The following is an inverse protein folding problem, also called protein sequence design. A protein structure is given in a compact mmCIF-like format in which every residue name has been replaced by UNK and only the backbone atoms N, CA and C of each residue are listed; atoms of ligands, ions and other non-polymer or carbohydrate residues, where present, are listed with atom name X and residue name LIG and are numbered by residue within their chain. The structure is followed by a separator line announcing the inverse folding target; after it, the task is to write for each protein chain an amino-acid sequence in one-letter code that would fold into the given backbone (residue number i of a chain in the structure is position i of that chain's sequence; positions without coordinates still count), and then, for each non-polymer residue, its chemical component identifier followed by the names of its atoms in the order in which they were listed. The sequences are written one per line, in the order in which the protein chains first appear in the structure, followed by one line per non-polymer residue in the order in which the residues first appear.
data_IF_495155155483
#
_entry.id   IF_495155155483
#
_cell.length_a   1.000
_cell.length_b   1.000
_cell.length_c   1.000
_cell.angle_alpha   90.00
_cell.angle_beta   90.00
_cell.angle_gamma   90.00
#
_symmetry.space_group_name_H-M   'P 1'
#
loop_
_entity.id
_entity.type
_entity.pdbx_description
1 polymer ?
#
# COMPACT_ATOMS: atom_id res chain seq x y z
N UNK A 1 -32.58 -7.22 -6.54
CA UNK A 1 -31.57 -5.89 -7.44
C UNK A 1 -30.88 -6.63 -8.53
N UNK A 2 -31.25 -6.52 -9.46
CA UNK A 2 -30.62 -6.53 -10.87
C UNK A 2 -29.39 -6.11 -11.45
N UNK A 3 -28.03 -6.50 -11.09
CA UNK A 3 -27.19 -6.09 -11.51
C UNK A 3 -27.17 -5.42 -13.21
N UNK A 4 -27.43 -4.18 -13.18
CA UNK A 4 -27.17 -3.70 -14.27
C UNK A 4 -25.60 -4.25 -15.20
N UNK A 5 -25.71 -4.12 -16.65
CA UNK A 5 -24.81 -4.89 -17.63
C UNK A 5 -23.45 -3.54 -17.47
N UNK A 6 -23.83 -2.58 -16.84
CA UNK A 6 -23.04 -1.20 -16.44
C UNK A 6 -22.19 -2.03 -15.34
N UNK A 7 -22.98 -2.11 -14.37
CA UNK A 7 -22.06 -2.61 -12.87
C UNK A 7 -21.54 -3.53 -13.41
N UNK A 8 -21.45 -4.44 -14.40
CA UNK A 8 -21.25 -5.70 -14.38
C UNK A 8 -19.79 -5.37 -14.82
N UNK A 9 -19.26 -4.30 -15.96
CA UNK A 9 -18.52 -3.93 -16.89
C UNK A 9 -17.41 -2.92 -15.82
N UNK A 10 -18.02 -2.23 -15.04
CA UNK A 10 -17.17 -1.61 -14.01
C UNK A 10 -16.78 -2.61 -12.93
N UNK A 11 -17.50 -3.49 -12.69
CA UNK A 11 -16.42 -4.36 -11.98
C UNK A 11 -15.13 -5.56 -12.89
N UNK A 12 -14.79 -5.88 -13.90
CA UNK A 12 -14.29 -6.18 -14.93
C UNK A 12 -13.49 -4.81 -15.55
N UNK A 13 -13.87 -3.79 -14.98
CA UNK A 13 -12.93 -2.71 -15.95
C UNK A 13 -11.49 -3.16 -15.61
N UNK A 14 -10.37 -2.82 -16.59
CA UNK A 14 -9.14 -2.61 -16.09
C UNK A 14 -8.93 -1.08 -17.03
N UNK A 15 -7.71 -0.46 -16.47
CA UNK A 15 -7.40 0.43 -16.85
C UNK A 15 -6.36 0.31 -17.96
N UNK A 16 -6.21 0.91 -19.24
CA UNK A 16 -6.03 0.84 -20.76
C UNK A 16 -5.20 2.13 -20.98
N UNK A 17 -4.18 2.40 -21.58
CA UNK A 17 -3.15 3.07 -22.41
C UNK A 17 -3.79 3.71 -23.27
N UNK A 18 -4.96 3.10 -24.08
CA UNK A 18 -5.73 3.73 -24.99
C UNK A 18 -6.91 4.84 -24.37
N UNK A 19 -6.82 5.16 -23.23
CA UNK A 19 -7.60 6.06 -22.33
C UNK A 19 -7.10 6.98 -22.19
N UNK A 20 -7.59 8.14 -21.93
CA UNK A 20 -7.05 9.46 -21.13
C UNK A 20 -6.20 8.96 -19.81
N UNK A 21 -5.09 9.35 -19.37
CA UNK A 21 -4.38 9.43 -18.32
C UNK A 21 -5.05 9.89 -17.38
N UNK A 22 -5.52 8.98 -15.94
CA UNK A 22 -6.25 9.34 -14.88
C UNK A 22 -7.23 9.40 -15.13
N UNK A 23 -8.56 9.36 -16.23
CA UNK A 23 -9.47 9.99 -16.63
C UNK A 23 -10.70 9.73 -14.93
N UNK A 24 -11.87 10.12 -15.03
CA UNK A 24 -12.33 9.39 -13.71
C UNK A 24 -12.56 7.73 -13.45
N UNK A 25 -12.37 7.23 -13.98
CA UNK A 25 -12.67 5.79 -14.12
C UNK A 25 -11.89 5.35 -14.01
N UNK A 26 -10.72 5.22 -14.38
CA UNK A 26 -8.88 5.07 -13.84
C UNK A 26 -8.73 5.69 -12.16
N UNK A 27 -9.26 6.86 -11.79
CA UNK A 27 -8.97 7.19 -10.92
C UNK A 27 -10.02 6.39 -9.85
N UNK A 28 -11.00 6.36 -9.89
CA UNK A 28 -12.28 5.36 -9.59
C UNK A 28 -11.27 3.87 -9.03
N UNK A 29 -11.09 3.25 -9.98
CA UNK A 29 -10.36 2.11 -10.21
C UNK A 29 -9.10 2.21 -8.84
N UNK A 30 -8.13 3.12 -8.99
CA UNK A 30 -6.94 2.98 -7.95
C UNK A 30 -7.28 3.20 -6.97
N UNK A 31 -8.65 4.17 -6.62
CA UNK A 31 -9.02 4.71 -5.25
C UNK A 31 -10.01 3.41 -4.60
N UNK A 32 -10.55 2.62 -5.54
CA UNK A 32 -10.92 1.34 -5.26
C UNK A 32 -10.25 0.38 -4.49
N UNK A 33 -8.77 0.47 -5.29
CA UNK A 33 -7.56 -0.55 -5.04
C UNK A 33 -7.32 -0.57 -3.97
N UNK A 34 -6.82 1.20 -3.59
CA UNK A 34 -6.11 1.38 -2.23
C UNK A 34 -6.99 1.23 -1.33
N UNK A 35 -8.43 1.47 -1.03
CA UNK A 35 -9.13 1.24 -0.52
C UNK A 35 -9.42 -0.04 0.25
N UNK A 36 -9.47 -0.91 -0.39
CA UNK A 36 -9.74 -2.54 0.06
C UNK A 36 -8.48 -2.99 0.52
N UNK A 37 -7.05 -2.48 -0.08
CA UNK A 37 -6.01 -2.66 0.65
C UNK A 37 -5.80 -2.28 2.06
N UNK A 38 -5.84 -1.20 2.22
CA UNK A 38 -6.12 -0.68 3.37
C UNK A 38 -7.31 -1.47 4.55
N UNK A 39 -8.09 -1.64 4.11
CA UNK A 39 -9.42 -2.46 4.49
C UNK A 39 -8.41 -4.07 5.04
N UNK A 40 -7.68 -4.69 4.07
CA UNK A 40 -7.26 -6.06 4.11
C UNK A 40 -6.03 -5.92 5.49
N UNK A 41 -5.70 -4.57 5.04
CA UNK A 41 -3.69 -4.21 6.28
C UNK A 41 -4.72 -4.48 7.73
N UNK A 42 -5.49 -3.61 7.81
CA UNK A 42 -6.39 -3.21 8.79
C UNK A 42 -6.89 -4.31 9.70
N UNK A 43 -7.51 -5.10 9.30
CA UNK A 43 -7.93 -6.81 9.54
C UNK A 43 -6.46 -7.50 9.79
N UNK A 44 -5.82 -7.54 9.31
CA UNK A 44 -4.18 -8.19 10.02
C UNK A 44 -4.42 -7.55 10.79
N UNK A 45 -3.71 -6.27 10.86
CA UNK A 45 -2.94 -5.71 12.32
C UNK A 45 -4.44 -5.68 13.59
N UNK A 46 -5.41 -6.46 13.44
CA UNK A 46 -6.51 -6.78 14.36
C UNK A 46 -6.38 -7.81 14.88
N UNK A 47 -5.64 -8.63 13.80
CA UNK A 47 -5.70 -10.43 13.92
C UNK A 47 -4.80 -10.40 14.87
N UNK A 48 -3.53 -9.75 14.61
CA UNK A 48 -2.16 -9.65 15.39
C UNK A 48 -2.37 -9.17 16.42
N UNK A 49 -3.23 -8.09 16.90
CA UNK A 49 -3.06 -7.79 18.28
C UNK A 49 -3.85 -8.58 19.05
N UNK A 50 -4.78 -9.44 18.73
CA UNK A 50 -5.19 -10.68 18.98
C UNK A 50 -4.61 -11.61 19.39
N UNK A 51 -3.47 -12.26 18.82
CA UNK A 51 -2.83 -12.91 18.62
C UNK A 51 -1.54 -12.71 20.06
N UNK A 52 -1.05 -11.85 20.03
CA UNK A 52 -0.58 -11.41 21.03
C UNK A 52 -1.17 -11.02 21.87
N UNK A 53 -2.03 -10.46 22.44
CA UNK A 53 -2.70 -10.76 23.74
C UNK A 53 -2.87 -12.77 24.31
N UNK A 54 -3.51 -12.93 23.06
CA UNK A 54 -3.37 -14.39 23.82
C UNK A 54 -2.22 -15.10 24.23
N UNK A 55 -1.46 -15.43 23.52
CA UNK A 55 -0.03 -15.73 23.73
C UNK A 55 0.44 -14.98 25.13
N UNK A 56 0.40 -13.82 25.05
CA UNK A 56 0.86 -13.26 27.06
C UNK A 56 -0.19 -13.75 28.10
N UNK A 57 -1.34 -14.49 27.84
CA UNK A 57 -2.12 -14.95 28.49
C UNK A 57 -1.39 -16.42 29.18
N UNK A 58 -0.77 -16.74 27.75
CA UNK A 58 -0.43 -18.52 27.95
C UNK A 58 0.80 -18.86 28.29
N UNK A 59 1.98 -17.87 28.55
CA UNK A 59 2.95 -18.80 28.64
C UNK A 59 3.86 -17.94 30.56
N UNK A 60 3.21 -19.28 31.30
CA UNK A 60 4.06 -18.78 32.40
C UNK A 60 5.81 -19.23 32.51
N UNK A 61 5.99 -20.17 31.82
CA UNK A 61 7.42 -20.41 31.56
C UNK A 61 8.69 -19.35 31.25
N UNK A 62 9.65 -19.24 31.38
CA UNK A 62 10.86 -18.34 31.15
C UNK A 62 11.30 -18.31 30.03
N UNK A 63 11.94 -19.87 29.92
CA UNK A 63 12.03 -19.94 28.14
C UNK A 63 10.71 -19.76 27.24
N UNK A 64 9.88 -19.95 27.46
CA UNK A 64 8.56 -20.07 26.40
C UNK A 64 8.85 -18.47 26.56
N UNK A 65 8.78 -17.47 27.32
CA UNK A 65 8.68 -16.34 27.51
C UNK A 65 9.77 -15.55 26.42
N UNK A 66 10.78 -15.91 26.51
CA UNK A 66 11.46 -15.62 26.12
C UNK A 66 11.59 -15.69 24.18
N UNK A 67 10.84 -16.63 23.77
CA UNK A 67 10.74 -17.13 22.46
C UNK A 67 9.30 -16.38 21.94
N UNK A 68 8.59 -15.97 23.27
CA UNK A 68 7.22 -15.06 22.67
C UNK A 68 7.76 -14.01 22.86
N UNK A 69 8.80 -12.98 23.81
CA UNK A 69 8.75 -11.98 23.20
C UNK A 69 9.83 -11.62 21.99
N UNK A 70 10.29 -12.45 21.21
CA UNK A 70 11.39 -12.81 20.03
C UNK A 70 10.31 -12.41 19.08
N UNK A 71 8.98 -13.51 18.98
CA UNK A 71 7.70 -13.64 18.22
C UNK A 71 7.23 -11.92 18.17
N UNK A 72 6.97 -11.49 19.24
CA UNK A 72 6.34 -10.11 19.47
C UNK A 72 6.88 -9.30 19.37
N UNK A 73 8.28 -8.77 19.21
CA UNK A 73 9.10 -8.33 18.63
C UNK A 73 9.18 -8.06 17.13
N UNK A 74 9.11 -9.03 16.30
CA UNK A 74 8.96 -9.43 14.97
C UNK A 74 7.36 -8.83 14.73
N UNK A 75 6.47 -9.30 15.38
CA UNK A 75 4.96 -8.67 15.45
C UNK A 75 4.78 -7.46 15.22
N UNK A 76 5.68 -6.79 16.07
CA UNK A 76 5.50 -5.46 16.38
C UNK A 76 5.81 -4.43 15.08
N UNK A 77 7.44 -5.37 14.77
CA UNK A 77 7.82 -4.55 13.36
C UNK A 77 6.85 -4.57 12.00
N UNK A 78 6.25 -6.07 12.42
CA UNK A 78 5.39 -5.84 11.10
C UNK A 78 4.18 -5.08 10.98
N UNK A 79 3.54 -4.52 12.18
CA UNK A 79 2.62 -3.54 12.63
C UNK A 79 3.06 -2.06 12.15
N UNK A 80 4.64 -1.46 12.70
CA UNK A 80 4.91 -0.78 11.88
C UNK A 80 5.39 -0.27 10.72
N UNK A 81 5.91 -1.46 9.91
CA UNK A 81 5.17 -1.39 9.07
C UNK A 81 4.22 -1.49 8.27
N UNK A 82 2.92 -1.81 8.77
CA UNK A 82 1.90 -1.59 8.16
C UNK A 82 1.20 -0.21 8.53
N UNK A 83 1.74 0.66 9.73
CA UNK A 83 1.53 1.27 9.84
C UNK A 83 1.81 2.64 8.67
N UNK A 84 3.00 2.37 8.34
CA UNK A 84 3.59 3.06 7.29
C UNK A 84 3.40 3.27 6.10
N UNK A 85 2.67 1.98 6.00
CA UNK A 85 2.19 1.46 4.69
C UNK A 85 0.45 2.16 4.35
N UNK A 86 -0.40 2.11 5.86
CA UNK A 86 -1.47 2.92 5.42
C UNK A 86 -1.03 4.35 5.49
N UNK A 87 -0.04 4.60 6.04
CA UNK A 87 0.42 6.41 6.01
C UNK A 87 0.27 7.04 4.59
N UNK A 88 1.07 5.83 3.73
CA UNK A 88 1.20 5.95 2.29
C UNK A 88 0.15 5.65 1.16
N UNK A 89 -1.01 5.00 1.78
CA UNK A 89 -2.17 4.39 0.92
C UNK A 89 -3.16 5.97 1.53
N UNK A 90 -2.80 6.26 2.62
CA UNK A 90 -3.98 7.37 2.78
C UNK A 90 -3.14 8.81 2.04
N UNK A 91 -1.93 9.00 1.85
CA UNK A 91 -1.61 9.81 0.87
C UNK A 91 -1.98 10.00 -0.37
N UNK A 92 -1.74 8.71 -0.79
CA UNK A 92 -2.19 8.36 -2.14
C UNK A 92 -3.65 8.49 -2.89
N UNK A 93 -4.84 8.53 -1.27
CA UNK A 93 -6.03 8.75 -1.82
C UNK A 93 -6.10 10.07 -1.77
N UNK A 94 -5.60 10.88 -0.73
CA UNK A 94 -5.92 13.01 -1.07
C UNK A 94 -5.39 12.77 -2.36
N UNK A 95 -4.21 12.21 -2.94
CA UNK A 95 -3.83 12.72 -4.12
C UNK A 95 -4.84 12.44 -5.42
N UNK A 96 -5.65 10.94 -4.73
CA UNK A 96 -6.53 10.87 -5.86
C UNK A 96 -7.30 11.97 -5.85
N UNK A 97 -7.70 12.60 -4.46
CA UNK A 97 -8.79 13.64 -4.62
C UNK A 97 -8.67 15.17 -5.04
N UNK A 98 -7.08 15.23 -4.99
CA UNK A 98 -6.70 16.64 -5.02
C UNK A 98 -6.36 16.73 -6.70
N UNK A 99 -6.64 15.46 -7.54
CA UNK A 99 -6.15 14.66 -8.95
C UNK A 99 -4.50 15.06 -9.19
N UNK A 100 -3.93 14.94 -8.65
CA UNK A 100 -2.20 14.80 -8.31
C UNK A 100 -2.02 13.16 -8.77
N UNK A 101 -2.51 12.20 -8.37
CA UNK A 101 -2.27 10.64 -8.19
C UNK A 101 -1.80 10.40 -9.69
N UNK A 102 -0.70 9.53 -9.69
CA UNK A 102 -0.40 9.06 -10.87
C UNK A 102 1.11 9.85 -11.37
N UNK A 103 1.01 11.34 -11.24
CA UNK A 103 2.19 11.98 -11.59
C UNK A 103 3.56 11.24 -10.85
N UNK A 104 5.02 11.70 -10.93
CA UNK A 104 6.31 12.01 -10.60
C UNK A 104 6.04 13.00 -9.66
N UNK A 105 6.86 12.89 -8.68
CA UNK A 105 6.57 13.94 -7.38
C UNK A 105 7.83 15.05 -8.12
N UNK A 106 9.00 13.94 -8.41
CA UNK A 106 10.12 14.60 -9.47
C UNK A 106 10.05 15.48 -10.40
N UNK A 107 9.50 14.60 -11.53
CA UNK A 107 9.60 15.16 -12.80
C UNK A 107 8.34 15.95 -13.50
N UNK A 108 6.93 15.56 -12.29
CA UNK A 108 5.51 15.69 -12.90
C UNK A 108 5.09 15.00 -13.97
N UNK A 109 6.07 14.17 -14.75
CA UNK A 109 5.82 13.28 -15.61
C UNK A 109 4.91 12.07 -15.63
N UNK A 110 3.82 11.50 -16.38
CA UNK A 110 2.88 10.22 -15.57
C UNK A 110 3.92 9.15 -15.08
N UNK A 111 3.88 8.51 -14.07
CA UNK A 111 3.96 7.35 -13.85
C UNK A 111 3.22 5.93 -14.77
N UNK A 112 3.76 5.22 -15.19
CA UNK A 112 3.22 4.36 -16.09
C UNK A 112 2.09 3.34 -15.64
N UNK A 113 0.96 2.63 -16.06
CA UNK A 113 -0.14 2.02 -15.62
C UNK A 113 0.01 1.07 -15.26
N UNK A 114 1.10 0.31 -15.61
CA UNK A 114 1.85 -1.28 -15.48
C UNK A 114 2.40 -0.92 -13.88
N UNK A 115 3.35 0.23 -13.49
CA UNK A 115 4.19 0.59 -12.24
C UNK A 115 2.83 1.15 -11.40
N UNK A 116 1.94 1.13 -11.24
CA UNK A 116 0.87 2.09 -10.93
C UNK A 116 0.19 0.52 -10.25
N UNK A 117 -0.24 -0.43 -11.11
CA UNK A 117 -1.12 -1.71 -10.84
C UNK A 117 -0.23 -2.54 -10.22
N UNK A 118 1.38 -2.44 -10.20
CA UNK A 118 1.64 -3.18 -9.23
C UNK A 118 2.35 -2.52 -8.68
N UNK A 119 2.06 -1.22 -8.12
CA UNK A 119 2.77 -0.17 -7.23
C UNK A 119 1.56 0.37 -6.63
N UNK A 120 0.24 0.86 -6.47
CA UNK A 120 -0.46 1.85 -6.18
C UNK A 120 -0.40 3.20 -5.81
N UNK A 121 1.09 2.68 -4.34
CA UNK A 121 1.33 3.82 -4.02
C UNK A 121 2.35 4.44 -4.51
N UNK A 122 2.94 4.48 -5.49
CA UNK A 122 4.52 5.29 -6.29
C UNK A 122 3.97 6.62 -6.45
N UNK A 123 5.64 7.23 -6.24
CA UNK A 123 4.83 8.50 -6.37
C UNK A 123 6.11 9.15 -6.84
N UNK A 124 7.11 8.34 -7.63
CA UNK A 124 7.97 8.41 -8.39
C UNK A 124 7.93 7.21 -9.55
N UNK A 125 8.29 8.00 -10.93
CA UNK A 125 8.20 6.87 -12.39
C UNK A 125 9.50 6.43 -11.77
N UNK A 126 9.79 5.20 -12.84
CA UNK A 126 10.92 4.39 -12.39
C UNK A 126 12.46 5.00 -12.78
N UNK A 127 12.52 5.93 -13.56
CA UNK A 127 13.89 6.71 -13.27
C UNK A 127 14.06 7.52 -12.72
N UNK A 128 13.36 8.25 -11.82
CA UNK A 128 13.28 8.93 -10.59
C UNK A 128 13.89 8.34 -9.44
N UNK A 129 13.14 7.27 -9.37
CA UNK A 129 13.17 5.85 -8.13
C UNK A 129 14.74 5.22 -8.27
N UNK A 130 14.96 5.53 -9.26
CA UNK A 130 16.53 4.71 -9.60
C UNK A 130 17.41 5.23 -9.71
N UNK A 131 17.21 6.75 -9.18
CA UNK A 131 18.15 8.25 -8.81
C UNK A 131 18.09 7.77 -7.20
N UNK A 132 17.31 7.81 -7.40
CA UNK A 132 17.41 7.80 -5.65
C UNK A 132 17.43 6.70 -4.83
N UNK A 133 17.44 5.56 -5.57
CA UNK A 133 18.04 4.26 -4.91
C UNK A 133 20.08 4.50 -5.16
N UNK A 134 20.51 5.23 -6.21
CA UNK A 134 21.76 5.47 -6.37
C UNK A 134 22.40 6.21 -5.08
N UNK A 135 21.76 7.35 -4.82
CA UNK A 135 21.93 8.37 -4.01
C UNK A 135 22.03 7.76 -2.76
N UNK A 136 20.64 6.84 -2.32
CA UNK A 136 21.40 6.69 -1.24
C UNK A 136 22.31 5.55 -1.02
N UNK A 137 22.87 5.08 -1.89
CA UNK A 137 23.76 4.17 -1.82
C UNK A 137 25.12 4.80 -1.76
N UNK A 138 25.34 5.55 -2.44
CA UNK A 138 26.52 6.41 -2.49
C UNK A 138 26.44 7.37 -0.67
N UNK A 139 25.33 7.86 -0.68
CA UNK A 139 25.46 8.17 1.27
C UNK A 139 25.83 7.20 2.45
N UNK A 140 25.56 6.14 1.80
CA UNK A 140 26.04 4.82 2.54
C UNK A 140 27.37 4.64 2.77
N UNK A 141 27.69 4.81 1.37
CA UNK A 141 29.37 4.09 1.45
C UNK A 141 30.31 5.41 1.83
N UNK A 142 29.74 6.84 2.12
CA UNK A 142 30.55 7.50 2.60
C UNK A 142 30.27 7.09 3.91
#
# INVERSE_FOLDING_TARGET
MQETSADLKEADYVPSEDEPFMNERQLNFFKKKLLDWKEDILKESRETVTHLQKETENHPDIADRASSETDRALELRTRDRQRKLISKIDAALRRIEERDYGFCEETGEPISLARLMARPIATLGLEAQERHERRERVHRDD
#
